data_IF_054200722858
#
_entry.id   IF_054200722858
#
_cell.length_a   1.000
_cell.length_b   1.000
_cell.length_c   1.000
_cell.angle_alpha   90.00
_cell.angle_beta   90.00
_cell.angle_gamma   90.00
#
_symmetry.space_group_name_H-M   'P 1'
#
loop_
_entity.id
_entity.type
_entity.pdbx_description
1 polymer ?
#
# COMPACT_ATOMS: atom_id res chain seq x y z
N UNK A 1 45.31 -46.31 -16.09
CA UNK A 1 45.48 -45.67 -16.84
C UNK A 1 44.51 -44.47 -15.81
N UNK A 2 44.84 -43.71 -14.59
CA UNK A 2 44.48 -42.95 -13.90
C UNK A 2 44.10 -41.55 -15.19
N UNK A 3 42.67 -41.38 -15.26
CA UNK A 3 42.56 -39.58 -15.78
C UNK A 3 42.36 -38.94 -15.08
N UNK A 4 43.39 -37.67 -14.63
CA UNK A 4 43.15 -36.63 -13.37
C UNK A 4 41.95 -35.84 -13.68
N UNK A 5 40.59 -35.63 -12.60
CA UNK A 5 39.82 -34.91 -12.81
C UNK A 5 40.61 -33.32 -12.66
N UNK A 6 41.04 -32.76 -13.34
CA UNK A 6 41.35 -31.61 -13.28
C UNK A 6 40.58 -30.35 -12.07
N UNK A 7 40.74 -30.13 -10.97
CA UNK A 7 39.87 -29.30 -10.34
C UNK A 7 39.99 -28.17 -10.79
N UNK A 8 39.23 -27.12 -11.07
CA UNK A 8 38.83 -25.72 -11.77
C UNK A 8 39.14 -24.95 -10.39
N UNK A 9 39.99 -24.50 -9.90
CA UNK A 9 40.33 -23.84 -8.99
C UNK A 9 39.78 -22.24 -9.43
N UNK A 10 38.85 -21.73 -9.80
CA UNK A 10 38.62 -19.95 -10.11
C UNK A 10 39.51 -19.50 -8.70
N UNK A 11 40.48 -18.69 -10.05
CA UNK A 11 40.81 -17.23 -8.67
C UNK A 11 39.90 -16.69 -9.44
N UNK A 12 39.75 -15.58 -7.93
CA UNK A 12 38.97 -14.16 -8.57
C UNK A 12 39.81 -13.26 -9.16
N UNK A 13 39.27 -13.46 -10.26
CA UNK A 13 39.95 -12.46 -11.23
C UNK A 13 39.65 -10.82 -11.51
N UNK A 14 40.49 -10.17 -10.71
CA UNK A 14 41.08 -8.39 -10.33
C UNK A 14 40.19 -8.03 -11.45
N UNK A 15 40.32 -8.76 -12.80
CA UNK A 15 39.88 -8.18 -14.03
C UNK A 15 38.50 -7.83 -13.85
N UNK A 16 37.78 -9.04 -13.40
CA UNK A 16 35.71 -8.65 -13.30
C UNK A 16 35.34 -7.12 -12.83
N UNK A 17 36.19 -6.99 -11.52
CA UNK A 17 35.80 -6.17 -11.28
C UNK A 17 36.43 -4.93 -11.29
N UNK A 18 37.33 -4.99 -12.50
CA UNK A 18 37.39 -3.57 -13.74
C UNK A 18 36.21 -3.46 -14.42
N UNK A 19 36.05 -4.24 -14.90
CA UNK A 19 34.81 -4.24 -15.93
C UNK A 19 33.63 -4.21 -15.60
N UNK A 20 33.57 -4.62 -13.84
CA UNK A 20 32.02 -4.06 -13.24
C UNK A 20 32.01 -2.51 -13.14
N UNK A 21 33.07 -2.29 -12.83
CA UNK A 21 33.60 -0.64 -11.99
C UNK A 21 33.85 0.43 -12.94
N UNK A 22 34.41 0.04 -13.99
CA UNK A 22 34.51 0.78 -15.01
C UNK A 22 33.89 1.39 -16.04
N UNK A 23 32.43 0.77 -16.33
CA UNK A 23 31.02 1.34 -16.71
C UNK A 23 30.82 2.63 -15.58
N UNK A 24 30.19 2.59 -14.24
CA UNK A 24 30.09 3.07 -13.35
C UNK A 24 31.32 4.49 -13.04
N UNK A 25 32.21 4.20 -13.34
CA UNK A 25 33.24 4.90 -13.41
C UNK A 25 33.28 6.51 -14.77
N UNK A 26 32.80 5.35 -15.98
CA UNK A 26 32.88 5.72 -17.47
C UNK A 26 31.26 6.68 -17.02
N UNK A 27 30.71 6.21 -16.72
CA UNK A 27 28.91 7.02 -16.14
C UNK A 27 29.24 8.30 -15.51
N UNK A 28 29.61 8.15 -14.07
CA UNK A 28 29.85 9.46 -13.60
C UNK A 28 30.87 10.51 -14.17
N UNK A 29 31.63 10.29 -14.88
CA UNK A 29 32.39 10.78 -15.88
C UNK A 29 31.65 11.97 -16.70
N UNK A 30 30.59 11.00 -17.07
CA UNK A 30 29.49 11.73 -18.94
C UNK A 30 28.39 12.47 -17.55
N UNK A 31 28.13 12.12 -16.69
CA UNK A 31 27.49 12.97 -15.62
C UNK A 31 27.81 14.16 -15.16
N UNK A 32 29.47 13.97 -14.92
CA UNK A 32 30.04 15.32 -14.56
C UNK A 32 30.51 16.06 -15.41
N UNK A 33 30.84 15.63 -16.79
CA UNK A 33 30.98 16.28 -17.63
C UNK A 33 29.70 17.34 -18.33
N UNK A 34 28.49 16.36 -18.18
CA UNK A 34 26.90 17.06 -18.25
C UNK A 34 26.72 18.23 -17.71
N UNK A 35 26.90 18.20 -16.34
CA UNK A 35 26.86 19.14 -15.23
C UNK A 35 27.76 20.34 -15.55
N UNK A 36 29.25 19.95 -15.92
CA UNK A 36 30.04 21.31 -15.78
C UNK A 36 30.47 22.17 -17.48
N UNK A 37 29.94 20.69 -18.92
CA UNK A 37 29.74 21.36 -19.64
C UNK A 37 28.37 21.91 -20.39
N UNK A 38 27.70 21.11 -19.63
CA UNK A 38 26.00 21.78 -20.15
C UNK A 38 25.73 20.16 -20.99
N UNK A 39 24.51 20.22 -21.80
CA UNK A 39 23.84 19.31 -22.79
C UNK A 39 24.89 19.77 -24.21
N UNK A 40 25.27 20.90 -24.29
CA UNK A 40 25.53 21.26 -25.32
C UNK A 40 23.97 22.13 -25.88
N UNK A 41 22.95 22.36 -25.29
CA UNK A 41 21.74 22.93 -25.27
C UNK A 41 21.13 24.33 -24.34
N UNK A 42 21.48 25.46 -25.22
CA UNK A 42 21.28 26.68 -24.37
C UNK A 42 19.89 27.65 -24.17
N UNK A 43 18.73 26.53 -24.44
CA UNK A 43 17.36 27.07 -24.40
C UNK A 43 17.21 27.64 -22.53
N UNK A 44 17.11 28.43 -22.26
CA UNK A 44 16.76 29.28 -20.73
C UNK A 44 15.33 28.55 -20.57
N UNK A 45 14.85 27.76 -19.41
CA UNK A 45 13.67 27.46 -19.32
C UNK A 45 12.72 28.25 -19.44
N UNK A 46 11.53 27.93 -20.39
CA UNK A 46 10.52 29.29 -20.68
C UNK A 46 9.70 29.66 -19.52
N UNK A 47 9.67 29.23 -18.31
CA UNK A 47 9.22 29.26 -17.30
C UNK A 47 9.59 28.66 -15.97
N UNK A 48 9.79 29.40 -15.08
CA UNK A 48 9.97 28.78 -13.62
C UNK A 48 9.65 27.58 -13.31
N UNK A 49 10.17 26.71 -12.68
CA UNK A 49 10.04 24.87 -12.30
C UNK A 49 9.43 25.25 -11.01
N UNK A 50 8.49 26.32 -10.75
CA UNK A 50 8.12 25.70 -9.08
C UNK A 50 7.10 24.76 -9.02
N UNK A 51 7.20 24.02 -8.08
CA UNK A 51 6.26 22.93 -7.64
C UNK A 51 6.30 23.07 -5.58
N UNK A 52 5.20 23.39 -5.62
CA UNK A 52 4.46 23.46 -3.79
C UNK A 52 3.63 22.28 -3.80
N UNK A 53 3.99 21.50 -3.03
CA UNK A 53 3.08 20.50 -2.25
C UNK A 53 2.77 20.59 -1.48
N UNK A 54 1.42 20.28 -1.27
CA UNK A 54 0.98 20.77 0.61
C UNK A 54 0.61 19.42 0.97
N UNK A 55 1.18 19.53 1.80
CA UNK A 55 1.88 17.91 2.66
C UNK A 55 0.66 17.73 3.52
N UNK A 56 0.27 18.82 4.56
CA UNK A 56 -1.13 18.45 5.10
C UNK A 56 -1.93 19.95 5.68
N UNK A 57 -3.17 19.89 5.64
CA UNK A 57 -4.28 21.29 6.06
C UNK A 57 -4.49 20.39 7.54
N UNK A 58 -5.00 21.34 8.68
CA UNK A 58 -5.04 21.32 9.92
C UNK A 58 -6.31 22.83 9.90
N UNK A 59 -7.14 22.08 10.72
CA UNK A 59 -8.28 22.46 10.97
C UNK A 59 -8.18 22.85 12.67
N UNK A 60 -8.62 24.36 12.94
CA UNK A 60 -8.43 24.38 14.39
C UNK A 60 -9.20 25.27 14.88
N UNK A 61 -9.51 25.80 15.86
CA UNK A 61 -10.70 26.94 15.99
C UNK A 61 -10.27 28.03 15.74
N UNK A 62 -9.10 28.39 15.80
CA UNK A 62 -8.70 29.64 15.08
C UNK A 62 -8.33 29.96 13.50
N UNK A 63 -8.51 28.76 12.59
CA UNK A 63 -8.25 28.68 11.58
C UNK A 63 -7.77 27.55 10.78
N UNK A 64 -7.29 27.72 9.84
CA UNK A 64 -6.72 26.90 9.30
C UNK A 64 -4.41 26.95 9.33
N UNK A 65 -4.13 25.40 9.40
CA UNK A 65 -2.68 25.56 9.25
C UNK A 65 -2.48 24.59 8.11
N UNK A 66 -1.04 25.45 7.36
CA UNK A 66 -1.01 24.20 6.03
C UNK A 66 0.26 24.35 6.15
N UNK A 67 0.86 23.20 6.00
CA UNK A 67 2.26 22.83 5.63
C UNK A 67 2.68 22.23 4.48
N UNK A 68 3.29 23.30 3.78
CA UNK A 68 3.82 23.08 2.06
C UNK A 68 4.91 22.27 2.24
N UNK A 69 5.85 21.58 1.42
CA UNK A 69 7.21 21.56 0.62
C UNK A 69 6.86 21.58 -0.50
N UNK A 70 8.49 22.41 -0.86
CA UNK A 70 8.71 22.39 -2.42
C UNK A 70 9.50 21.63 -2.60
N UNK A 71 8.86 20.83 -3.22
CA UNK A 71 9.83 20.06 -4.43
C UNK A 71 10.45 20.10 -5.67
N UNK A 72 10.00 21.53 -6.19
CA UNK A 72 10.76 21.77 -7.31
C UNK A 72 12.28 21.95 -7.37
N UNK A 73 13.02 22.37 -8.36
CA UNK A 73 14.46 22.87 -8.34
C UNK A 73 14.49 23.83 -8.27
N UNK A 74 13.89 24.80 -8.23
CA UNK A 74 13.39 26.42 -8.09
C UNK A 74 12.98 27.30 -6.73
N UNK A 75 13.70 27.66 -6.21
CA UNK A 75 13.10 28.51 -4.92
C UNK A 75 11.84 29.35 -5.34
N UNK A 76 10.75 29.12 -4.13
CA UNK A 76 9.32 29.42 -4.78
C UNK A 76 9.46 30.51 -3.44
N UNK A 77 8.59 31.84 -3.28
CA UNK A 77 8.15 32.70 -2.61
C UNK A 77 6.82 32.40 -2.67
N UNK A 78 5.89 32.46 -1.47
CA UNK A 78 4.68 32.60 -1.45
C UNK A 78 4.08 34.18 -1.20
N UNK A 79 3.29 34.39 -2.38
CA UNK A 79 3.20 36.23 -1.64
C UNK A 79 1.90 36.55 -1.48
N UNK A 80 0.52 35.31 -1.83
CA UNK A 80 -0.99 35.57 -1.02
C UNK A 80 -1.35 34.04 -1.33
N UNK A 81 -2.22 34.13 0.02
CA UNK A 81 -3.14 33.37 0.07
C UNK A 81 -5.02 33.38 0.05
N UNK A 82 -5.53 32.72 -0.49
CA UNK A 82 -6.93 33.03 -0.52
C UNK A 82 -7.61 31.70 -0.67
N UNK A 83 -9.04 31.94 0.07
CA UNK A 83 -9.43 30.90 0.68
C UNK A 83 -10.92 30.95 -0.06
N UNK A 84 -11.50 30.51 -0.71
CA UNK A 84 -12.58 30.62 -1.92
C UNK A 84 -12.83 31.75 -2.34
N UNK A 85 -12.02 32.11 -2.76
CA UNK A 85 -11.97 33.86 -3.67
C UNK A 85 -11.36 35.04 -2.70
N UNK A 86 -11.37 34.81 -1.50
CA UNK A 86 -11.10 35.79 -0.58
C UNK A 86 -9.78 35.83 0.04
N UNK A 87 -8.95 36.97 -0.41
CA UNK A 87 -7.72 37.13 0.01
C UNK A 87 -7.57 37.60 1.43
N UNK A 88 -6.32 36.50 2.07
CA UNK A 88 -6.39 36.70 3.45
C UNK A 88 -4.98 36.42 4.16
N UNK A 89 -4.51 37.25 5.36
CA UNK A 89 -3.50 37.29 5.28
C UNK A 89 -2.96 36.14 6.46
N UNK A 90 -1.49 35.69 6.39
CA UNK A 90 -1.36 34.46 6.87
C UNK A 90 0.42 34.73 7.27
N UNK A 91 0.48 33.87 8.15
CA UNK A 91 1.68 33.76 8.51
C UNK A 91 2.31 32.70 8.47
N UNK A 92 4.01 32.90 7.94
CA UNK A 92 4.61 31.75 7.59
C UNK A 92 5.40 31.20 8.74
N UNK A 93 6.10 30.28 8.84
CA UNK A 93 6.95 29.81 9.79
C UNK A 93 8.10 28.59 9.08
N UNK A 94 9.22 28.77 9.09
CA UNK A 94 10.24 30.15 8.87
C UNK A 94 10.17 30.76 7.94
N UNK A 95 9.56 30.99 7.10
CA UNK A 95 10.00 31.36 5.88
C UNK A 95 8.63 31.55 4.50
N UNK A 96 8.30 32.78 4.12
CA UNK A 96 7.37 32.90 2.67
C UNK A 96 8.25 32.15 1.78
N UNK A 97 9.16 32.04 2.06
CA UNK A 97 10.75 31.52 0.54
C UNK A 97 11.16 30.37 1.04
N UNK A 98 11.00 29.58 -0.26
CA UNK A 98 11.04 27.80 0.09
C UNK A 98 12.51 27.81 -0.87
N UNK A 99 13.55 27.50 -0.52
CA UNK A 99 14.40 26.57 -1.21
C UNK A 99 13.74 25.25 -1.46
N UNK A 100 14.45 24.45 -3.00
CA UNK A 100 14.46 23.21 -2.75
C UNK A 100 14.18 22.16 -1.41
N UNK A 101 13.52 21.44 -1.05
CA UNK A 101 13.31 20.56 0.11
C UNK A 101 13.03 21.71 1.22
N UNK A 102 12.76 22.64 1.04
CA UNK A 102 12.64 23.47 2.06
C UNK A 102 11.16 23.39 2.35
N UNK A 103 10.55 23.29 4.04
CA UNK A 103 9.35 23.12 4.43
C UNK A 103 8.78 24.22 5.55
N UNK A 104 7.57 24.46 5.10
CA UNK A 104 6.83 26.23 6.33
C UNK A 104 5.62 25.48 6.77
N UNK A 105 4.96 26.31 7.64
CA UNK A 105 3.64 26.57 7.67
C UNK A 105 3.14 27.55 7.95
N UNK A 106 2.24 27.26 7.36
CA UNK A 106 0.88 28.19 7.03
C UNK A 106 0.11 28.45 8.14
N UNK A 107 0.27 29.73 8.71
CA UNK A 107 -0.92 29.92 9.97
C UNK A 107 -2.23 31.02 8.72
N UNK A 108 -3.40 30.74 8.86
CA UNK A 108 -4.45 31.78 8.52
C UNK A 108 -5.57 31.55 9.04
N UNK A 109 -5.82 32.23 9.84
CA UNK A 109 -6.68 32.91 11.07
C UNK A 109 -8.25 33.23 10.42
N UNK A 110 -8.96 32.18 9.99
CA UNK A 110 -10.07 31.69 9.13
C UNK A 110 -10.92 31.52 10.13
N UNK A 111 -12.43 32.10 10.13
CA UNK A 111 -13.42 31.30 10.87
C UNK A 111 -14.39 30.61 9.94
N UNK A 112 -13.88 29.06 9.77
CA UNK A 112 -14.49 28.54 8.83
C UNK A 112 -15.87 27.59 10.04
N UNK A 113 -16.59 26.84 9.18
CA UNK A 113 -18.18 26.65 9.59
C UNK A 113 -17.90 24.81 9.28
N UNK A 114 -18.50 24.15 10.43
CA UNK A 114 -18.14 22.70 10.30
C UNK A 114 -19.62 22.06 9.00
N UNK A 115 -18.75 21.25 8.27
CA UNK A 115 -19.38 20.82 6.89
C UNK A 115 -19.09 21.54 5.52
N UNK A 116 -18.56 22.68 5.62
CA UNK A 116 -18.25 23.90 4.70
C UNK A 116 -17.37 23.44 3.56
N UNK A 117 -17.56 23.01 2.50
CA UNK A 117 -16.29 23.08 1.60
C UNK A 117 -15.28 24.28 1.05
N UNK A 118 -14.07 24.12 1.36
CA UNK A 118 -12.92 24.67 1.22
C UNK A 118 -11.86 24.73 0.25
N UNK A 119 -11.38 26.02 -0.49
CA UNK A 119 -10.24 25.55 -1.26
C UNK A 119 -8.89 26.80 -1.11
N UNK A 120 -8.20 26.46 -0.49
CA UNK A 120 -6.54 27.17 -0.21
C UNK A 120 -6.18 27.09 -1.31
N UNK A 121 -5.36 28.41 -1.73
CA UNK A 121 -4.77 28.77 -3.37
C UNK A 121 -3.41 29.25 -2.66
N UNK A 122 -2.31 28.74 -2.80
CA UNK A 122 -1.03 29.34 -2.30
C UNK A 122 -1.05 30.14 -3.93
N UNK A 123 -0.42 31.75 -3.82
CA UNK A 123 0.19 32.09 -5.01
C UNK A 123 1.17 32.89 -5.06
N UNK A 124 2.15 32.21 -6.17
CA UNK A 124 3.82 32.28 -5.89
C UNK A 124 3.96 34.20 -6.67
N UNK A 125 5.33 34.61 -6.18
CA UNK A 125 5.59 35.73 -6.83
C UNK A 125 5.43 36.08 -8.32
N UNK A 126 5.97 34.92 -9.21
CA UNK A 126 5.42 34.57 -10.14
C UNK A 126 3.96 33.86 -10.69
N UNK A 127 3.10 34.17 -9.73
CA UNK A 127 1.92 34.26 -10.28
C UNK A 127 1.36 32.66 -10.99
N UNK A 128 2.03 31.87 -9.77
CA UNK A 128 1.45 30.26 -10.06
C UNK A 128 0.46 30.05 -9.13
N UNK A 129 -0.27 28.84 -9.02
CA UNK A 129 -1.40 28.80 -8.59
C UNK A 129 -1.50 27.34 -7.57
N UNK A 130 -1.01 26.99 -6.62
CA UNK A 130 -1.09 25.64 -6.07
C UNK A 130 -2.35 25.43 -5.16
N UNK A 131 -3.40 24.75 -5.35
CA UNK A 131 -4.32 24.54 -4.78
C UNK A 131 -4.79 23.73 -3.69
N UNK A 132 -5.31 23.35 -2.28
CA UNK A 132 -5.34 22.40 -1.31
C UNK A 132 -6.65 22.47 -1.38
N UNK A 133 -7.43 21.39 -1.46
CA UNK A 133 -9.13 21.07 -1.06
C UNK A 133 -9.27 20.44 0.32
N UNK A 134 -10.53 20.86 0.72
CA UNK A 134 -10.84 20.45 2.55
C UNK A 134 -12.56 20.33 1.86
N UNK A 135 -12.25 19.00 1.10
CA UNK A 135 -13.71 19.07 0.76
C UNK A 135 -15.18 19.08 1.75
N UNK A 136 -14.78 18.89 2.88
CA UNK A 136 -15.71 18.76 4.02
C UNK A 136 -14.82 19.41 5.60
N UNK A 137 -15.12 21.01 5.46
CA UNK A 137 -14.29 21.48 7.29
C UNK A 137 -15.01 20.95 8.36
N UNK A 138 -14.20 19.99 8.70
CA UNK A 138 -13.73 19.37 10.10
C UNK A 138 -12.76 19.56 11.16
N UNK A 139 -12.79 19.82 12.50
CA UNK A 139 -12.09 20.22 13.25
C UNK A 139 -10.78 18.82 13.16
N UNK A 140 -9.74 19.13 12.69
CA UNK A 140 -8.13 17.80 12.67
C UNK A 140 -8.44 17.49 13.79
N UNK A 141 -8.54 15.67 14.24
CA UNK A 141 -8.04 14.92 15.69
C UNK A 141 -7.04 15.21 15.81
N UNK A 142 -7.04 15.54 17.36
CA UNK A 142 -6.07 15.70 18.15
C UNK A 142 -5.66 14.01 18.60
N UNK A 143 -4.43 14.26 18.51
CA UNK A 143 -3.69 12.35 19.13
C UNK A 143 -4.17 12.43 20.85
N UNK A 144 -5.37 11.94 20.71
CA UNK A 144 -5.34 11.54 22.64
C UNK A 144 -5.98 10.42 22.59
N UNK A 145 -5.79 9.61 24.26
CA UNK A 145 -5.79 8.39 24.41
C UNK A 145 -7.42 7.93 23.84
N UNK A 146 -8.37 8.81 24.15
CA UNK A 146 -9.99 8.71 23.57
C UNK A 146 -10.05 8.10 22.03
N UNK A 147 -9.18 9.04 21.40
CA UNK A 147 -8.79 9.27 19.95
C UNK A 147 -8.15 7.37 19.51
N UNK A 148 -7.21 7.50 19.54
CA UNK A 148 -6.59 6.36 19.71
C UNK A 148 -7.09 4.81 20.04
N UNK A 149 -8.13 5.14 21.30
CA UNK A 149 -9.01 2.97 21.64
C UNK A 149 -9.98 3.76 20.55
N UNK A 150 -10.75 4.81 20.00
CA UNK A 150 -11.71 4.35 19.04
C UNK A 150 -11.32 3.99 16.87
N UNK A 151 -9.94 4.48 16.86
CA UNK A 151 -9.30 4.16 15.59
C UNK A 151 -9.23 2.80 15.77
N UNK A 152 -8.34 2.53 17.11
CA UNK A 152 -8.23 0.75 17.43
C UNK A 152 -9.08 -0.22 17.53
N UNK A 153 -10.33 0.52 17.72
CA UNK A 153 -11.90 -0.28 17.97
C UNK A 153 -12.17 -0.19 16.77
N UNK A 154 -12.19 0.67 15.53
CA UNK A 154 -12.68 0.60 14.28
C UNK A 154 -11.23 -0.63 13.65
N UNK A 155 -9.90 -0.72 13.47
CA UNK A 155 -9.35 -1.17 12.91
C UNK A 155 -9.63 -2.76 13.65
N UNK A 156 -10.47 -3.05 15.07
CA UNK A 156 -10.29 -4.03 15.51
C UNK A 156 -12.06 -4.66 14.31
N UNK A 157 -12.94 -3.65 14.51
CA UNK A 157 -14.28 -4.43 13.84
C UNK A 157 -13.73 -4.10 11.62
N UNK A 158 -12.79 -3.70 11.36
CA UNK A 158 -12.66 -4.23 9.74
C UNK A 158 -11.50 -5.21 9.93
N UNK A 159 -10.69 -5.72 10.48
CA UNK A 159 -9.67 -6.74 10.53
C UNK A 159 -10.13 -7.22 11.35
N UNK A 160 -9.77 -7.79 12.41
CA UNK A 160 -9.74 -8.77 13.09
C UNK A 160 -10.90 -9.47 13.34
N UNK A 161 -12.39 -8.98 13.32
CA UNK A 161 -13.40 -9.51 13.23
C UNK A 161 -13.86 -10.37 12.58
N UNK A 162 -13.78 -9.76 10.91
CA UNK A 162 -14.41 -10.25 10.09
C UNK A 162 -13.26 -11.64 9.63
N UNK A 163 -11.96 -11.38 9.77
CA UNK A 163 -10.71 -12.08 9.67
C UNK A 163 -11.18 -13.42 10.17
N UNK A 164 -11.19 -13.37 11.68
CA UNK A 164 -12.08 -13.97 12.61
C UNK A 164 -13.49 -14.86 12.45
N UNK A 165 -14.24 -14.09 11.98
CA UNK A 165 -15.45 -15.06 11.02
C UNK A 165 -15.51 -15.71 10.40
N UNK A 166 -14.21 -15.04 9.30
CA UNK A 166 -13.97 -15.97 8.09
C UNK A 166 -13.33 -17.41 8.44
N UNK A 167 -12.55 -17.48 9.20
CA UNK A 167 -11.97 -18.42 10.09
C UNK A 167 -12.99 -19.71 10.78
N UNK A 168 -13.79 -18.96 11.17
CA UNK A 168 -15.01 -19.86 11.66
C UNK A 168 -15.57 -20.69 10.50
N UNK A 169 -15.79 -20.31 9.67
CA UNK A 169 -16.11 -21.69 7.94
C UNK A 169 -15.15 -22.36 7.92
N UNK A 170 -13.74 -22.98 8.77
CA UNK A 170 -13.59 -24.06 8.21
C UNK A 170 -13.78 -25.39 8.77
N UNK A 171 -14.75 -25.48 9.48
CA UNK A 171 -15.48 -26.65 10.09
C UNK A 171 -16.22 -27.52 9.16
N UNK A 172 -17.01 -26.24 8.15
CA UNK A 172 -17.80 -26.40 7.20
C UNK A 172 -16.96 -26.78 6.09
N UNK A 173 -15.72 -26.27 5.61
CA UNK A 173 -15.30 -26.39 4.61
C UNK A 173 -14.46 -27.43 4.56
N UNK A 174 -14.15 -28.05 5.65
CA UNK A 174 -13.61 -29.22 5.38
C UNK A 174 -14.04 -30.85 5.13
N UNK A 175 -15.86 -30.39 5.02
CA UNK A 175 -16.54 -31.47 4.78
C UNK A 175 -16.07 -31.50 3.38
N UNK A 176 -15.78 -30.95 2.57
CA UNK A 176 -16.16 -31.07 1.03
C UNK A 176 -15.05 -32.16 1.05
N UNK A 177 -15.47 -33.10 -0.48
CA UNK A 177 -14.70 -33.85 -0.91
C UNK A 177 -13.27 -33.34 -1.63
N UNK A 178 -12.22 -34.35 -2.07
CA UNK A 178 -10.88 -33.29 -2.25
C UNK A 178 -11.11 -32.66 -3.48
N UNK A 179 -11.99 -32.77 -4.52
CA UNK A 179 -12.44 -32.16 -5.79
C UNK A 179 -12.88 -30.94 -5.28
N UNK A 180 -13.91 -30.96 -4.34
CA UNK A 180 -14.60 -29.51 -3.41
C UNK A 180 -13.44 -28.70 -2.93
N UNK A 181 -12.28 -29.34 -2.38
CA UNK A 181 -11.23 -28.83 -1.45
C UNK A 181 -10.52 -27.86 -2.58
N UNK A 182 -10.47 -28.64 -3.38
CA UNK A 182 -9.55 -27.30 -4.89
C UNK A 182 -10.29 -26.79 -5.18
N UNK A 183 -11.67 -26.96 -5.63
CA UNK A 183 -12.31 -25.75 -5.61
C UNK A 183 -12.67 -24.63 -4.96
N UNK A 184 -12.56 -24.75 -3.57
CA UNK A 184 -11.96 -23.74 -2.92
C UNK A 184 -10.93 -23.15 -2.61
N UNK A 185 -9.45 -23.76 -2.94
CA UNK A 185 -8.58 -23.42 -3.28
C UNK A 185 -8.36 -22.34 -4.42
N UNK A 186 -9.27 -22.91 -5.72
CA UNK A 186 -8.93 -21.99 -6.72
C UNK A 186 -10.52 -20.60 -6.62
N UNK A 187 -11.43 -20.99 -5.57
CA UNK A 187 -12.04 -19.79 -5.37
C UNK A 187 -11.48 -18.58 -4.50
N UNK A 188 -10.52 -19.46 -3.72
CA UNK A 188 -9.35 -18.66 -2.86
C UNK A 188 -8.28 -17.94 -3.86
N UNK A 189 -7.85 -17.89 -4.96
CA UNK A 189 -6.71 -17.77 -5.74
C UNK A 189 -8.37 -16.44 -6.77
N UNK A 190 -9.18 -16.91 -7.22
CA UNK A 190 -9.99 -16.02 -7.74
C UNK A 190 -10.42 -14.83 -6.82
N UNK A 191 -10.43 -14.86 -5.15
CA UNK A 191 -10.94 -13.62 -4.40
C UNK A 191 -9.34 -12.72 -3.84
N UNK A 192 -8.32 -13.49 -4.19
CA UNK A 192 -6.98 -12.90 -3.80
C UNK A 192 -6.69 -12.36 -5.17
N UNK A 193 -6.72 -12.37 -6.62
CA UNK A 193 -6.75 -11.86 -7.70
C UNK A 193 -7.25 -10.55 -7.76
N UNK A 194 -8.24 -10.80 -7.64
CA UNK A 194 -9.17 -9.17 -7.23
C UNK A 194 -8.70 -8.55 -6.48
N UNK A 195 -8.28 -8.77 -5.47
CA UNK A 195 -7.95 -8.27 -3.87
C UNK A 195 -6.03 -7.22 -4.72
N UNK A 196 -5.49 -8.31 -5.48
CA UNK A 196 -3.95 -7.97 -6.15
C UNK A 196 -4.06 -6.65 -6.78
N UNK A 197 -5.78 -6.72 -7.85
CA UNK A 197 -5.91 -5.12 -8.57
C UNK A 197 -6.31 -4.11 -8.06
N UNK A 198 -7.53 -4.56 -6.44
CA UNK A 198 -7.87 -3.06 -6.12
C UNK A 198 -6.34 -2.26 -5.54
N UNK A 199 -5.81 -3.56 -4.65
CA UNK A 199 -4.58 -2.96 -3.84
C UNK A 199 -3.16 -1.87 -4.62
N UNK A 200 -3.70 -2.74 -6.22
CA UNK A 200 -2.97 -1.49 -7.38
C UNK A 200 -3.49 -0.56 -7.23
N UNK A 201 -4.42 -0.39 -8.04
CA UNK A 201 -5.33 0.70 -8.03
C UNK A 201 -5.23 1.72 -6.91
N UNK A 202 -5.71 1.42 -5.56
CA UNK A 202 -5.29 2.58 -4.48
C UNK A 202 -4.38 2.85 -4.38
N UNK A 203 -3.20 2.02 -4.96
CA UNK A 203 -1.62 1.90 -4.39
C UNK A 203 -1.14 3.60 -5.33
N UNK A 204 -1.64 2.97 -6.83
CA UNK A 204 -1.01 3.85 -8.03
C UNK A 204 -1.93 5.38 -7.65
N UNK A 205 -3.45 5.31 -7.18
CA UNK A 205 -3.96 6.81 -6.93
C UNK A 205 -3.69 7.58 -6.04
N UNK A 206 -3.16 7.13 -4.51
CA UNK A 206 -2.40 7.56 -3.75
C UNK A 206 -1.15 8.12 -4.12
N UNK A 207 -0.43 7.14 -4.39
CA UNK A 207 1.15 7.00 -5.34
C UNK A 207 0.88 8.33 -6.14
N UNK A 208 -0.11 8.90 -7.00
CA UNK A 208 -0.19 10.05 -8.08
C UNK A 208 -0.45 11.43 -7.47
N UNK A 209 -0.62 11.46 -5.76
CA UNK A 209 -0.92 12.24 -4.82
C UNK A 209 0.55 12.44 -4.11
N UNK A 210 1.06 11.57 -4.08
CA UNK A 210 2.29 11.83 -3.55
C UNK A 210 3.30 13.22 -4.11
N UNK A 211 4.40 13.64 -3.46
CA UNK A 211 5.02 14.82 -4.39
C UNK A 211 5.52 13.88 -5.51
N UNK A 212 6.06 14.55 -6.69
CA UNK A 212 6.68 13.68 -7.76
C UNK A 212 8.41 13.46 -7.70
N UNK A 213 9.03 14.39 -6.46
CA UNK A 213 10.31 13.97 -6.68
C UNK A 213 10.24 12.19 -6.10
N UNK A 214 9.79 11.43 -5.46
CA UNK A 214 9.48 10.71 -4.70
C UNK A 214 8.50 9.19 -5.72
N UNK A 215 8.29 9.42 -6.77
CA UNK A 215 7.58 8.71 -7.64
C UNK A 215 6.68 7.55 -7.12
N UNK A 216 5.61 8.59 -6.31
CA UNK A 216 4.86 7.75 -5.85
C UNK A 216 4.12 6.55 -6.24
N UNK A 217 3.84 6.41 -7.61
CA UNK A 217 3.37 5.55 -8.13
C UNK A 217 4.64 4.42 -8.60
N UNK A 218 5.60 4.96 -8.59
CA UNK A 218 7.13 4.24 -8.41
C UNK A 218 6.90 3.16 -7.17
N UNK A 219 7.46 3.78 -5.81
CA UNK A 219 7.27 3.03 -5.02
C UNK A 219 6.03 2.12 -5.05
N UNK A 220 4.92 1.83 -5.53
CA UNK A 220 3.98 0.88 -5.36
C UNK A 220 5.12 -0.56 -6.29
N UNK A 221 5.16 -0.08 -7.43
CA UNK A 221 5.66 -1.35 -8.11
C UNK A 221 6.99 -1.81 -7.60
N UNK A 222 7.62 -1.40 -7.16
CA UNK A 222 9.11 -1.56 -6.27
C UNK A 222 8.71 -1.84 -4.94
N UNK A 223 7.80 -1.38 -4.28
CA UNK A 223 7.15 -2.46 -3.20
C UNK A 223 6.36 -3.86 -3.34
N UNK A 224 5.96 -4.06 -4.62
CA UNK A 224 5.75 -4.90 -4.70
C UNK A 224 6.49 -6.16 -5.32
N UNK A 225 7.13 -5.70 -6.03
CA UNK A 225 8.35 -6.32 -6.55
C UNK A 225 9.13 -7.12 -5.47
N UNK A 226 9.41 -6.36 -4.85
CA UNK A 226 10.82 -6.23 -3.67
C UNK A 226 9.85 -7.41 -2.59
N UNK A 227 8.46 -7.22 -2.15
CA UNK A 227 8.02 -7.94 -1.30
C UNK A 227 7.67 -9.32 -1.73
N UNK A 228 6.98 -9.29 -3.26
CA UNK A 228 7.06 -10.54 -3.79
C UNK A 228 8.31 -11.76 -3.85
N UNK A 229 9.38 -10.90 -4.25
CA UNK A 229 10.66 -11.56 -4.61
C UNK A 229 11.23 -11.99 -3.20
N UNK A 230 10.86 -11.22 -2.02
CA UNK A 230 11.21 -11.90 -0.66
C UNK A 230 10.58 -12.96 -0.47
N UNK A 231 9.58 -12.46 -0.19
CA UNK A 231 8.54 -13.80 0.59
C UNK A 231 9.07 -15.21 -0.81
N UNK A 232 9.06 -14.75 -1.79
CA UNK A 232 9.27 -16.23 -2.58
C UNK A 232 10.88 -16.63 -2.60
N UNK A 233 11.84 -15.71 -1.91
CA UNK A 233 12.82 -16.35 -1.47
C UNK A 233 12.51 -16.92 -0.17
N UNK A 234 11.91 -16.22 0.78
CA UNK A 234 12.21 -16.88 2.02
C UNK A 234 11.07 -18.06 1.86
N UNK A 235 9.87 -18.39 1.21
CA UNK A 235 9.35 -19.70 0.33
C UNK A 235 10.12 -20.49 -0.20
N UNK A 236 11.93 -20.57 -0.87
CA UNK A 236 12.26 -21.37 -1.40
C UNK A 236 13.27 -22.08 -0.44
N UNK A 237 13.96 -21.08 0.51
CA UNK A 237 14.77 -21.73 1.65
C UNK A 237 13.43 -22.81 2.39
N UNK A 238 12.81 -22.71 2.81
CA UNK A 238 11.54 -23.18 3.92
C UNK A 238 11.67 -24.43 2.68
N UNK A 239 10.97 -24.44 1.71
CA UNK A 239 11.02 -25.81 0.80
C UNK A 239 12.10 -26.59 0.53
N UNK A 240 13.66 -25.95 0.62
CA UNK A 240 14.92 -26.68 0.69
C UNK A 240 14.77 -27.51 2.13
N UNK A 241 14.03 -27.18 3.65
CA UNK A 241 14.30 -27.61 4.70
C UNK A 241 13.13 -28.54 4.45
N UNK A 242 12.34 -28.84 3.93
CA UNK A 242 11.12 -29.53 3.77
C UNK A 242 9.60 -29.10 4.80
N UNK A 243 10.24 -28.40 5.13
CA UNK A 243 8.89 -27.66 6.47
C UNK A 243 7.68 -27.03 5.40
N UNK A 244 7.33 -27.38 4.45
CA UNK A 244 5.75 -27.10 4.05
C UNK A 244 4.79 -27.66 4.54
N UNK A 245 4.24 -26.79 5.63
CA UNK A 245 2.73 -27.39 5.16
C UNK A 245 1.59 -26.29 5.25
N UNK A 246 0.03 -27.08 5.00
CA UNK A 246 -1.15 -26.26 5.18
C UNK A 246 -1.00 -24.88 5.88
N UNK A 247 -0.48 -25.03 7.41
CA UNK A 247 -0.34 -24.21 8.44
C UNK A 247 0.53 -23.42 7.94
N UNK A 248 1.82 -23.30 7.88
CA UNK A 248 2.63 -22.28 7.07
C UNK A 248 1.89 -21.75 6.29
N UNK A 249 1.41 -21.75 5.07
CA UNK A 249 0.90 -21.78 4.19
C UNK A 249 -0.12 -20.25 4.34
N UNK A 250 -0.88 -21.01 5.59
CA UNK A 250 -2.04 -20.11 5.91
C UNK A 250 -1.54 -18.86 6.92
N UNK A 251 -0.19 -18.99 7.48
CA UNK A 251 0.63 -18.17 7.87
C UNK A 251 1.06 -16.66 6.92
N UNK A 252 1.00 -17.53 5.79
CA UNK A 252 1.56 -16.32 5.15
C UNK A 252 0.65 -15.34 4.41
N UNK A 253 -0.48 -16.30 3.88
CA UNK A 253 -1.35 -15.88 3.44
C UNK A 253 -2.63 -14.68 4.53
N UNK A 254 -2.53 -14.94 5.36
CA UNK A 254 -2.35 -14.10 6.99
C UNK A 254 -1.40 -12.81 6.93
N UNK A 255 -0.31 -12.88 6.67
CA UNK A 255 0.56 -11.75 6.52
C UNK A 255 0.53 -11.08 5.77
N UNK A 256 0.00 -11.66 4.42
CA UNK A 256 0.05 -10.96 3.12
C UNK A 256 -1.80 -10.02 2.94
N UNK A 257 -2.50 -10.42 3.63
CA UNK A 257 -3.40 -10.21 3.77
C UNK A 257 -3.42 -9.25 4.92
N UNK A 258 -2.73 -9.65 6.25
CA UNK A 258 -2.57 -8.35 6.76
C UNK A 258 -1.75 -7.13 6.22
N UNK A 259 -1.09 -7.02 5.82
CA UNK A 259 -0.32 -5.44 5.08
C UNK A 259 -1.22 -5.01 3.75
N UNK A 260 -2.42 -5.75 3.46
CA UNK A 260 -3.09 -5.42 2.38
C UNK A 260 -4.22 -4.15 3.79
N UNK A 261 -4.70 -5.03 4.82
CA UNK A 261 -5.55 -4.49 5.69
C UNK A 261 -4.90 -3.24 6.62
N UNK A 262 -3.31 -2.93 6.77
CA UNK A 262 -2.86 -1.92 7.30
C UNK A 262 -3.41 -1.27 5.94
N UNK A 263 -3.60 -1.07 4.49
CA UNK A 263 -3.68 -0.19 4.06
C UNK A 263 -4.82 0.52 4.09
N UNK A 264 -6.38 -0.62 4.16
CA UNK A 264 -7.69 -0.19 4.48
C UNK A 264 -7.67 0.62 5.62
N UNK A 265 -7.11 0.27 6.66
CA UNK A 265 -6.97 0.73 7.66
C UNK A 265 -6.53 2.59 7.83
N UNK A 266 -5.54 2.39 7.09
CA UNK A 266 -4.87 4.15 6.73
C UNK A 266 -5.96 4.52 5.73
N UNK A 267 -6.59 4.26 4.89
CA UNK A 267 -7.51 4.43 3.91
C UNK A 267 -8.92 5.22 4.83
N UNK A 268 -9.58 4.23 5.70
CA UNK A 268 -10.29 4.38 6.88
C UNK A 268 -9.72 5.43 7.75
N UNK A 269 -8.91 5.03 8.54
CA UNK A 269 -8.43 6.69 9.42
C UNK A 269 -7.75 7.57 8.45
N UNK A 270 -7.27 8.29 7.18
CA UNK A 270 -7.21 9.37 6.97
C UNK A 270 -8.69 9.94 6.02
N UNK A 271 -9.68 8.85 5.90
CA UNK A 271 -11.04 9.82 6.26
C UNK A 271 -11.61 10.29 7.11
N UNK A 272 -11.32 9.64 7.79
CA UNK A 272 -11.85 10.04 9.45
C UNK A 272 -10.92 11.55 9.64
N UNK A 273 -10.46 11.29 9.57
CA UNK A 273 -8.81 12.85 9.84
C UNK A 273 -9.36 13.48 9.06
N UNK A 274 -9.91 13.42 8.04
CA UNK A 274 -10.32 14.63 6.69
C UNK A 274 -11.64 15.01 7.24
N UNK A 275 -12.08 14.62 8.04
CA UNK A 275 -13.81 14.68 8.20
C UNK A 275 -14.67 14.29 7.51
N UNK A 276 -14.41 13.14 6.70
CA UNK A 276 -15.34 12.58 6.01
C UNK A 276 -16.17 11.34 6.29
N UNK A 277 -16.70 11.63 7.71
CA UNK A 277 -16.92 10.09 8.44
C UNK A 277 -18.30 9.58 7.52
N UNK A 278 -18.51 9.77 6.60
CA UNK A 278 -19.57 9.08 5.32
C UNK A 278 -18.91 8.24 4.39
N UNK A 279 -17.44 8.71 3.98
CA UNK A 279 -16.18 7.93 3.63
C UNK A 279 -15.89 6.93 4.43
N UNK A 280 -15.61 7.20 5.44
CA UNK A 280 -15.29 6.18 6.85
C UNK A 280 -16.28 5.04 6.65
N UNK A 281 -16.91 5.47 7.21
CA UNK A 281 -18.52 4.51 7.53
C UNK A 281 -18.59 3.80 6.59
N UNK A 282 -18.25 4.07 4.81
CA UNK A 282 -18.31 3.72 4.14
C UNK A 282 -17.96 2.03 3.26
N UNK A 283 -16.24 3.08 3.69
CA UNK A 283 -14.67 1.47 3.86
C UNK A 283 -14.92 0.77 4.85
N UNK A 284 -15.80 0.97 6.33
CA UNK A 284 -15.68 0.00 7.51
C UNK A 284 -16.90 -1.20 7.12
N UNK A 285 -18.09 -0.58 6.10
CA UNK A 285 -18.94 -1.68 5.70
C UNK A 285 -18.48 -2.64 4.89
N UNK A 286 -17.61 -1.88 4.17
CA UNK A 286 -17.12 -3.05 2.28
C UNK A 286 -16.04 -3.38 2.59
N UNK A 287 -15.09 -3.12 3.52
CA UNK A 287 -14.11 -3.52 4.11
C UNK A 287 -14.09 -4.53 5.05
N UNK A 288 -15.35 -4.61 6.07
CA UNK A 288 -15.96 -5.54 7.22
C UNK A 288 -16.26 -6.81 6.31
N UNK A 289 -16.97 -6.53 5.31
CA UNK A 289 -17.65 -7.64 4.47
C UNK A 289 -16.62 -8.28 3.19
N UNK A 290 -15.35 -7.87 3.12
CA UNK A 290 -14.48 -8.39 2.26
C UNK A 290 -13.86 -9.26 2.85
N UNK A 291 -13.43 -8.62 4.14
CA UNK A 291 -12.24 -9.34 5.12
C UNK A 291 -12.71 -10.79 5.53
N UNK A 292 -14.18 -11.07 5.62
CA UNK A 292 -14.51 -12.08 5.80
C UNK A 292 -14.51 -12.92 4.96
N UNK A 293 -14.76 -12.96 4.11
CA UNK A 293 -14.37 -14.26 2.68
C UNK A 293 -12.81 -13.83 2.65
N UNK A 294 -11.69 -12.96 2.99
CA UNK A 294 -10.29 -13.45 2.93
C UNK A 294 -10.04 -14.18 3.98
N UNK A 295 -10.87 -14.32 5.44
CA UNK A 295 -10.35 -15.27 6.20
C UNK A 295 -10.98 -17.12 6.05
N UNK A 296 -11.71 -16.83 4.90
CA UNK A 296 -12.24 -18.38 4.81
C UNK A 296 -10.94 -18.68 3.92
N UNK A 297 -10.38 -17.82 3.32
CA UNK A 297 -8.62 -17.75 2.28
C UNK A 297 -7.87 -18.60 2.86
N UNK A 298 -7.19 -17.79 4.30
CA UNK A 298 -6.57 -17.88 5.44
C UNK A 298 -6.96 -19.67 5.74
N UNK A 299 -8.11 -19.93 5.78
CA UNK A 299 -8.60 -21.49 6.36
C UNK A 299 -7.90 -22.18 5.30
N UNK A 300 -8.26 -21.96 4.00
CA UNK A 300 -8.28 -22.99 3.04
C UNK A 300 -7.19 -24.17 2.80
N UNK A 301 -5.54 -23.58 3.26
CA UNK A 301 -4.98 -24.39 2.96
C UNK A 301 -4.66 -25.36 3.75
N UNK A 302 -5.42 -25.16 5.22
CA UNK A 302 -5.49 -26.18 6.76
C UNK A 302 -6.23 -26.79 6.70
N UNK A 303 -7.21 -27.31 5.32
CA UNK A 303 -8.40 -27.57 5.57
C UNK A 303 -8.00 -29.65 5.47
N UNK A 304 -6.84 -29.82 5.49
CA UNK A 304 -6.08 -31.37 5.20
C UNK A 304 -5.74 -31.63 7.31
N UNK A 305 -5.42 -30.14 7.97
CA UNK A 305 -4.79 -30.59 9.03
C UNK A 305 -5.55 -30.34 10.41
N UNK A 306 -5.27 -30.80 11.26
CA UNK A 306 -6.30 -30.38 12.64
C UNK A 306 -5.28 -29.43 13.36
N UNK A 307 -5.20 -28.20 12.97
CA UNK A 307 -4.95 -27.12 14.15
C UNK A 307 -5.65 -26.47 15.29
N UNK A 308 -4.87 -26.23 15.93
CA UNK A 308 -5.98 -26.15 17.29
C UNK A 308 -6.47 -24.80 17.44
N UNK A 309 -7.51 -23.92 18.03
CA UNK A 309 -7.97 -23.10 18.30
C UNK A 309 -7.15 -21.82 18.54
N UNK A 310 -5.63 -21.96 19.47
CA UNK A 310 -4.93 -21.19 19.31
C UNK A 310 -4.22 -20.46 17.80
N UNK A 311 -4.17 -21.36 16.96
CA UNK A 311 -4.20 -20.95 15.29
C UNK A 311 -4.81 -20.15 14.90
N UNK A 312 -6.38 -20.33 15.06
CA UNK A 312 -7.17 -19.69 14.53
C UNK A 312 -7.33 -18.09 15.32
N UNK A 313 -6.95 -18.02 16.52
CA UNK A 313 -6.88 -16.55 16.88
C UNK A 313 -5.24 -16.07 16.08
N UNK A 314 -4.77 -16.71 16.28
CA UNK A 314 -2.96 -16.16 15.94
C UNK A 314 -3.42 -15.36 14.12
N UNK A 315 -3.78 -16.26 13.30
CA UNK A 315 -4.51 -16.25 12.06
C UNK A 315 -5.32 -14.60 11.71
N UNK A 316 -6.21 -15.16 12.88
CA UNK A 316 -6.88 -13.23 12.80
C UNK A 316 -6.39 -12.34 13.38
N UNK A 317 -5.56 -12.37 13.91
CA UNK A 317 -4.31 -11.43 14.73
C UNK A 317 -3.64 -11.04 13.84
N UNK A 318 -2.73 -11.92 12.98
CA UNK A 318 -1.67 -11.71 12.05
C UNK A 318 -2.66 -11.14 10.98
N UNK A 319 -3.82 -11.67 10.16
CA UNK A 319 -4.35 -10.85 8.93
C UNK A 319 -5.08 -9.53 9.29
N UNK A 320 -5.47 -9.37 10.97
CA UNK A 320 -6.78 -8.22 11.20
C UNK A 320 -6.20 -7.40 11.70
N UNK A 321 -5.09 -7.36 13.09
CA UNK A 321 -4.41 -6.33 13.72
C UNK A 321 -3.88 -4.90 13.40
N UNK A 322 -3.22 -5.40 11.73
CA UNK A 322 -2.09 -4.90 11.23
C UNK A 322 -3.50 -3.28 10.54
N UNK A 323 -4.81 -3.49 10.72
CA UNK A 323 -5.90 -2.58 10.24
C UNK A 323 -6.03 -1.43 11.13
N UNK A 324 -5.66 -1.65 12.72
CA UNK A 324 -5.77 -1.49 14.00
C UNK A 324 -4.37 0.00 13.60
N UNK A 325 -3.15 -0.49 13.14
CA UNK A 325 -2.07 0.40 13.02
C UNK A 325 -2.08 0.77 11.89
N UNK A 326 -2.87 0.75 10.91
CA UNK A 326 -3.57 1.51 10.01
C UNK A 326 -4.31 2.09 10.04
N UNK A 327 -5.26 2.07 11.18
CA UNK A 327 -6.25 3.38 11.53
C UNK A 327 -5.83 4.22 12.17
N UNK A 328 -4.16 4.16 12.75
CA UNK A 328 -4.00 4.80 13.23
C UNK A 328 -3.06 5.88 12.40
N UNK A 329 -2.05 5.21 11.91
CA UNK A 329 -1.22 5.86 10.80
C UNK A 329 -1.92 7.05 10.35
N UNK A 330 -3.34 6.26 9.13
CA UNK A 330 -3.78 7.01 8.34
C UNK A 330 -4.27 8.14 8.82
N UNK A 331 -5.30 7.57 10.87
CA UNK A 331 -5.78 8.83 11.54
C UNK A 331 -4.71 9.76 11.86
N UNK A 332 -3.61 10.03 12.18
CA UNK A 332 -2.82 10.92 12.76
C UNK A 332 -1.13 11.27 12.01
N UNK A 333 -0.98 10.78 11.27
CA UNK A 333 -0.11 11.18 10.21
C UNK A 333 0.12 10.10 9.00
N UNK A 334 -1.04 10.44 8.15
CA UNK A 334 -1.14 9.99 6.75
C UNK A 334 -0.02 10.83 5.67
N UNK A 335 0.49 9.83 5.22
CA UNK A 335 1.55 10.55 4.39
C UNK A 335 1.06 9.49 2.58
N UNK A 336 0.96 10.17 1.25
CA UNK A 336 0.90 9.26 0.22
C UNK A 336 2.10 8.54 0.00
N UNK A 337 2.69 9.27 0.19
CA UNK A 337 4.54 8.54 0.06
C UNK A 337 4.53 7.19 0.30
N UNK A 338 4.64 7.00 2.13
CA UNK A 338 4.42 5.77 2.52
C UNK A 338 3.45 4.67 2.70
N UNK A 339 2.17 5.69 1.88
CA UNK A 339 0.72 4.98 2.00
C UNK A 339 1.38 4.26 0.97
N UNK A 340 1.03 4.46 -0.34
CA UNK A 340 1.35 4.33 -1.83
C UNK A 340 2.74 2.84 -1.62
N UNK A 341 3.74 2.86 -1.09
CA UNK A 341 5.13 1.99 -0.66
C UNK A 341 4.13 0.78 0.28
N UNK A 342 3.02 1.23 1.00
CA UNK A 342 2.76 0.05 2.03
C UNK A 342 1.75 -1.16 1.37
N UNK A 343 0.71 -0.24 -0.33
CA UNK A 343 -0.07 -1.19 -0.84
C UNK A 343 1.05 -1.55 -1.64
N UNK A 344 1.60 -1.32 -2.24
CA UNK A 344 2.80 -1.69 -3.31
C UNK A 344 3.23 -3.10 -2.55
N UNK A 345 3.92 -3.20 -1.57
CA UNK A 345 4.47 -4.23 0.28
C UNK A 345 3.21 -5.03 -0.02
N UNK A 346 2.09 -4.74 0.09
CA UNK A 346 0.75 -5.57 0.12
C UNK A 346 0.22 -6.71 -1.26
N UNK A 347 0.21 -6.16 -2.67
CA UNK A 347 -0.03 -6.11 -3.62
C UNK A 347 0.66 -7.55 -3.60
N UNK A 348 2.29 -7.74 -3.72
CA UNK A 348 3.13 -8.00 -3.50
C UNK A 348 3.44 -8.90 -3.11
N UNK A 349 2.47 -9.33 -1.86
CA UNK A 349 2.72 -10.42 -0.66
C UNK A 349 1.34 -11.42 -0.83
N UNK A 350 0.39 -10.91 -1.58
CA UNK A 350 -0.82 -11.32 -1.97
C UNK A 350 -0.46 -12.06 -3.28
N UNK A 351 0.27 -11.42 -4.40
CA UNK A 351 0.71 -11.57 -5.87
C UNK A 351 1.39 -13.06 -5.40
N UNK A 352 2.38 -13.03 -4.66
CA UNK A 352 3.30 -14.16 -3.94
C UNK A 352 2.25 -15.64 -3.38
N UNK A 353 1.30 -14.97 -2.16
CA UNK A 353 0.48 -15.76 -2.13
C UNK A 353 -0.40 -16.73 -3.03
N UNK A 354 -0.98 -16.11 -4.07
CA UNK A 354 -0.99 -16.26 -5.47
C UNK A 354 -0.93 -17.69 -5.85
N UNK A 355 0.65 -17.00 -6.33
CA UNK A 355 1.24 -18.17 -6.69
C UNK A 355 2.16 -19.64 -5.70
N UNK A 356 1.81 -19.36 -4.46
CA UNK A 356 1.75 -20.27 -3.56
C UNK A 356 0.44 -21.60 -3.18
N UNK A 357 -0.54 -21.14 -3.97
CA UNK A 357 -1.63 -21.80 -3.43
C UNK A 357 -2.09 -22.30 -4.93
N UNK A 358 -1.72 -21.71 -6.25
CA UNK A 358 -1.33 -21.91 -7.35
C UNK A 358 -0.53 -23.44 -7.42
N UNK A 359 0.83 -23.01 -7.31
CA UNK A 359 1.88 -24.35 -6.89
C UNK A 359 1.05 -25.73 -5.86
N UNK A 360 0.46 -25.50 -5.46
CA UNK A 360 -0.08 -26.24 -4.76
C UNK A 360 -0.99 -27.33 -5.30
N UNK A 361 -2.07 -26.27 -5.63
CA UNK A 361 -3.03 -27.24 -6.62
C UNK A 361 -2.03 -27.93 -7.71
N UNK A 362 -1.51 -27.45 -8.55
CA UNK A 362 -0.72 -28.03 -9.19
C UNK A 362 0.26 -29.15 -8.84
N UNK A 363 1.10 -29.42 -7.56
CA UNK A 363 1.26 -30.47 -7.02
C UNK A 363 0.67 -31.54 -6.63
N UNK A 364 -0.77 -31.07 -6.12
CA UNK A 364 -1.44 -32.05 -5.57
C UNK A 364 -2.16 -32.71 -6.71
N UNK A 365 -2.39 -32.18 -8.16
CA UNK A 365 -2.95 -32.25 -9.20
C UNK A 365 -2.11 -33.36 -9.61
N UNK A 366 -0.93 -33.07 -9.83
CA UNK A 366 0.34 -33.96 -9.80
C UNK A 366 0.23 -35.56 -9.41
N UNK A 367 0.31 -35.04 -8.15
CA UNK A 367 0.50 -36.38 -6.82
C UNK A 367 -0.78 -37.51 -7.22
N UNK A 368 -1.81 -36.66 -7.51
CA UNK A 368 -2.84 -37.57 -7.73
C UNK A 368 -3.30 -37.89 -9.60
N UNK A 369 -2.52 -37.81 -10.50
CA UNK A 369 -2.69 -37.88 -11.59
C UNK A 369 -4.23 -37.51 -11.94
N UNK A 370 -4.85 -36.49 -11.45
CA UNK A 370 -5.46 -35.51 -11.98
C UNK A 370 -5.45 -34.31 -12.84
N UNK A 371 -6.23 -33.83 -14.05
CA UNK A 371 -5.82 -32.62 -14.81
C UNK A 371 -5.85 -31.18 -13.43
N UNK A 372 -4.61 -30.62 -13.46
CA UNK A 372 -4.83 -29.25 -12.83
C UNK A 372 -5.28 -28.06 -12.94
N UNK A 373 -5.94 -28.14 -13.88
CA UNK A 373 -7.73 -27.27 -14.81
C UNK A 373 -8.60 -27.93 -15.04
N UNK A 374 -9.61 -27.93 -14.15
CA UNK A 374 -10.91 -28.62 -13.90
C UNK A 374 -12.05 -27.81 -14.07
N UNK A 375 -13.35 -28.28 -14.58
CA UNK A 375 -14.27 -27.39 -14.24
C UNK A 375 -14.64 -26.69 -13.17
N UNK A 376 -14.25 -27.63 -11.86
CA UNK A 376 -14.60 -27.40 -10.80
C UNK A 376 -13.74 -26.29 -10.36
N UNK A 377 -12.38 -26.21 -10.60
CA UNK A 377 -11.01 -25.01 -10.36
C UNK A 377 -11.63 -24.08 -11.13
N UNK A 378 -11.95 -23.71 -12.40
CA UNK A 378 -12.95 -22.84 -12.82
C UNK A 378 -13.80 -22.40 -12.30
N UNK A 379 -14.82 -22.87 -12.31
CA UNK A 379 -16.17 -22.40 -11.36
C UNK A 379 -15.21 -22.03 -9.76
N UNK A 380 -14.59 -22.19 -9.44
CA UNK A 380 -14.48 -21.85 -8.06
C UNK A 380 -13.85 -20.07 -8.03
N UNK A 381 -12.72 -20.52 -9.12
CA UNK A 381 -12.03 -18.98 -9.51
C UNK A 381 -12.78 -18.22 -9.94
N UNK A 382 -13.53 -18.35 -11.09
CA UNK A 382 -14.47 -17.04 -11.83
C UNK A 382 -15.78 -16.85 -10.29
N UNK A 383 -16.35 -18.16 -9.54
CA UNK A 383 -17.06 -17.72 -8.32
C UNK A 383 -16.21 -16.66 -7.19
N UNK A 384 -14.95 -16.87 -7.01
CA UNK A 384 -14.17 -15.99 -6.56
C UNK A 384 -14.46 -14.87 -6.59
N UNK A 385 -13.71 -14.08 -8.06
CA UNK A 385 -13.84 -12.87 -8.84
C UNK A 385 -15.33 -12.05 -9.00
N UNK A 386 -16.23 -13.20 -8.94
CA UNK A 386 -17.37 -12.40 -8.90
C UNK A 386 -18.28 -12.52 -7.44
N UNK A 387 -17.51 -12.65 -6.17
CA UNK A 387 -18.08 -12.13 -5.51
C UNK A 387 -17.47 -11.35 -4.96
N UNK A 388 -16.11 -11.12 -5.14
CA UNK A 388 -15.35 -10.12 -4.78
C UNK A 388 -16.14 -8.93 -5.71
N UNK A 389 -15.89 -8.96 -6.95
CA UNK A 389 -16.91 -7.96 -8.00
C UNK A 389 -18.04 -7.40 -7.23
N UNK A 390 -18.72 -8.38 -6.80
CA UNK A 390 -20.34 -8.36 -6.47
C UNK A 390 -20.07 -7.37 -5.33
N UNK A 391 -19.72 -7.69 -4.52
CA UNK A 391 -19.07 -6.99 -2.72
C UNK A 391 -18.63 -5.58 -3.39
N UNK A 392 -17.45 -5.38 -4.45
CA UNK A 392 -16.56 -4.13 -4.64
C UNK A 392 -18.51 -3.30 -5.23
N UNK A 393 -19.76 -3.87 -5.90
CA UNK A 393 -20.30 -3.03 -6.51
C UNK A 393 -21.19 -2.20 -5.23
N UNK A 394 -21.34 -3.32 -4.52
CA UNK A 394 -22.28 -3.00 -3.37
C UNK A 394 -21.64 -2.13 -2.30
N UNK A 395 -20.13 -2.11 -2.35
CA UNK A 395 -19.01 -1.09 -1.60
C UNK A 395 -19.15 0.13 -2.47
N UNK A 396 -19.20 0.22 -3.67
CA UNK A 396 -19.14 1.53 -4.85
C UNK A 396 -20.24 2.54 -5.07
N UNK A 397 -21.49 1.50 -4.14
CA UNK A 397 -22.97 2.14 -4.97
C UNK A 397 -23.58 2.78 -3.31
#
# INVERSE_FOLDING_TARGET
MQSEVETLQSKPHKTMWIWGILPLILLAMIIYALFHFGTGVKDEPVAPLEVLDIEKITLTDEGFTVKVLNTGPDSVSIAQVVINDAFWNATFRPSETLNRLDQTVIDIPYGWVEGDPYTINLITTNGLIFSGEVPIAAKTPVADASRFAQYALIGFYVGVVPVGLGLLWFPFLRRFSDKGVQGILALTIGLLFFLVIDTFNEGLEIGAKAPSLFQGTGLVWFGALLSFLFLLALDQGNQLKGKTSGKQIAYKIAGGIGLHNLGEGLAIGAAFAAGEAALGTFLIIGFTLHNVTEGMGIASPMLKEQPSWKTFLALAIVGGAPAIIGTWIGGFMYNPTFASLFFGIGAGAIAQVIYSIGRMILKEAAKKNIAAVSWTNLAGLTLGLLIMYVTALFVSS
#
